data_IF_411582922987
#
_entry.id   IF_411582922987
#
_cell.length_a   1.000
_cell.length_b   1.000
_cell.length_c   1.000
_cell.angle_alpha   90.00
_cell.angle_beta   90.00
_cell.angle_gamma   90.00
#
_symmetry.space_group_name_H-M   'P 1'
#
loop_
_entity.id
_entity.type
_entity.pdbx_description
1 polymer ?
#
# COMPACT_ATOMS: atom_id res chain seq x y z
N UNK A 1 -5.62 0.44 4.62
CA UNK A 1 -5.30 1.17 3.47
C UNK A 1 -4.25 0.56 2.39
N UNK A 2 -4.22 0.94 0.74
CA UNK A 2 -3.08 0.26 0.13
C UNK A 2 -2.05 0.46 -0.17
N UNK A 3 -1.83 1.89 0.09
CA UNK A 3 -0.27 2.49 -0.48
C UNK A 3 -0.26 3.56 -0.06
N UNK A 4 1.06 4.28 -0.54
CA UNK A 4 1.46 5.46 -0.10
C UNK A 4 0.95 6.52 -1.59
N UNK A 5 0.85 7.72 -0.99
CA UNK A 5 0.37 8.74 -2.42
C UNK A 5 1.73 9.46 -2.19
N UNK A 6 2.57 10.08 -3.92
CA UNK A 6 2.83 11.24 -4.13
C UNK A 6 2.52 12.87 -2.43
N UNK A 7 1.11 12.63 -2.85
CA UNK A 7 0.62 13.95 -2.24
C UNK A 7 0.09 13.50 -0.72
N UNK A 8 0.80 12.71 0.04
CA UNK A 8 0.44 12.70 1.23
C UNK A 8 2.07 13.19 2.15
N UNK A 9 1.17 14.09 2.58
CA UNK A 9 2.86 15.10 3.21
C UNK A 9 2.23 14.94 4.53
N UNK A 10 1.37 15.11 5.24
CA UNK A 10 1.16 14.86 6.63
C UNK A 10 -0.50 13.51 6.92
N UNK A 11 -0.74 13.09 8.08
CA UNK A 11 -1.32 12.28 7.98
C UNK A 11 -2.98 13.70 8.52
N UNK A 12 -3.20 14.40 8.34
CA UNK A 12 -4.10 15.53 8.11
C UNK A 12 -4.07 15.58 6.76
N UNK A 13 -3.64 15.66 5.96
CA UNK A 13 -4.26 15.39 4.45
C UNK A 13 -5.32 14.18 4.44
N UNK A 14 -5.37 12.68 5.24
CA UNK A 14 -6.15 11.87 4.82
C UNK A 14 -7.42 12.29 6.17
N UNK A 15 -7.04 13.03 6.85
CA UNK A 15 -8.04 13.69 7.57
C UNK A 15 -9.14 14.64 7.05
N UNK A 16 -8.53 15.24 6.15
CA UNK A 16 -9.15 16.17 5.79
C UNK A 16 -10.03 15.76 4.25
N UNK A 17 -9.99 14.64 4.22
CA UNK A 17 -11.01 13.75 2.89
C UNK A 17 -11.72 14.13 3.00
N UNK A 18 -13.00 15.03 2.65
CA UNK A 18 -14.55 15.16 2.65
C UNK A 18 -15.16 13.65 2.63
N UNK A 19 -15.77 13.36 3.77
CA UNK A 19 -16.30 11.94 3.40
C UNK A 19 -17.70 12.29 3.54
N UNK A 20 -18.72 11.43 2.55
CA UNK A 20 -18.70 10.44 1.64
C UNK A 20 -17.50 10.82 0.56
N UNK A 21 -17.03 10.39 0.22
CA UNK A 21 -16.09 9.92 -1.11
C UNK A 21 -16.75 9.82 -2.06
N UNK A 22 -17.63 11.52 -3.00
CA UNK A 22 -17.96 11.20 -4.56
C UNK A 22 -17.50 11.14 -5.92
N UNK A 23 -15.98 11.36 -5.23
CA UNK A 23 -15.02 11.09 -6.59
C UNK A 23 -13.72 10.52 -6.14
N UNK A 24 -13.39 8.72 -6.71
CA UNK A 24 -11.90 8.97 -6.19
C UNK A 24 -10.90 9.21 -7.04
N UNK A 25 -10.33 10.09 -6.73
CA UNK A 25 -9.20 10.95 -7.56
C UNK A 25 -8.13 11.38 -6.36
N UNK A 26 -6.15 11.67 -7.12
CA UNK A 26 -5.25 11.89 -6.20
C UNK A 26 -5.44 10.83 -5.33
N UNK A 27 -4.96 11.81 -3.91
CA UNK A 27 -4.87 11.31 -2.52
C UNK A 27 -5.78 9.84 -2.43
N UNK A 28 -7.16 10.21 -2.38
CA UNK A 28 -7.98 9.18 -2.01
C UNK A 28 -7.74 7.56 -3.19
N UNK A 29 -7.55 7.98 -4.23
CA UNK A 29 -7.03 6.94 -5.36
C UNK A 29 -5.50 6.05 -5.27
N UNK A 30 -4.69 6.99 -4.54
CA UNK A 30 -3.72 6.18 -4.19
C UNK A 30 -3.42 5.10 -3.31
N UNK A 31 -4.26 6.24 -1.84
CA UNK A 31 -4.34 5.37 -0.89
C UNK A 31 -5.30 3.88 -1.20
N UNK A 32 -5.82 3.85 -1.96
CA UNK A 32 -6.48 2.48 -2.29
C UNK A 32 -6.05 1.56 -3.61
N UNK A 33 -5.51 2.25 -4.86
CA UNK A 33 -4.60 1.86 -5.29
C UNK A 33 -2.85 1.20 -5.56
N UNK A 34 -2.61 2.05 -5.31
CA UNK A 34 -0.52 2.19 -4.75
C UNK A 34 -0.54 0.70 -4.49
N UNK A 35 0.64 0.46 -5.06
CA UNK A 35 1.42 -1.00 -4.73
C UNK A 35 3.06 -0.86 -4.38
N UNK A 36 3.31 -1.32 -3.23
CA UNK A 36 4.61 -1.17 -3.57
C UNK A 36 5.81 -2.44 -4.51
N UNK A 37 6.89 -1.88 -4.88
CA UNK A 37 7.57 -2.94 -5.85
C UNK A 37 8.46 -2.58 -5.74
N UNK A 38 9.32 -4.23 -5.56
CA UNK A 38 11.75 -4.05 -5.49
C UNK A 38 11.83 -3.80 -7.31
N UNK A 39 12.90 -2.82 -6.81
CA UNK A 39 13.58 -2.52 -7.51
C UNK A 39 13.24 -0.89 -8.21
N UNK A 40 11.74 -0.96 -8.02
CA UNK A 40 11.51 0.61 -8.28
C UNK A 40 12.08 2.21 -7.32
N UNK A 41 12.39 2.97 -8.23
CA UNK A 41 12.83 4.12 -7.29
C UNK A 41 12.03 5.31 -7.69
N UNK A 42 11.38 5.87 -6.02
CA UNK A 42 10.40 6.85 -5.84
C UNK A 42 9.00 6.62 -6.37
N UNK A 43 7.77 7.28 -6.69
CA UNK A 43 6.75 6.63 -7.10
C UNK A 43 6.77 6.46 -8.63
N UNK A 44 6.52 5.32 -9.67
CA UNK A 44 6.20 5.69 -10.90
C UNK A 44 4.76 5.07 -11.51
N UNK A 45 4.46 5.54 -12.65
CA UNK A 45 3.01 4.92 -12.70
C UNK A 45 2.56 3.27 -12.81
N UNK A 46 1.43 2.65 -12.14
CA UNK A 46 1.04 1.59 -11.99
C UNK A 46 0.81 1.00 -13.13
N UNK A 47 1.80 0.22 -13.84
CA UNK A 47 1.27 -0.47 -15.16
C UNK A 47 -0.05 -1.64 -14.93
N UNK A 48 0.21 -2.26 -13.61
CA UNK A 48 -0.45 -3.46 -13.96
C UNK A 48 -2.06 -2.83 -13.32
N UNK A 49 -2.38 -2.15 -12.83
CA UNK A 49 -3.40 -1.47 -12.09
C UNK A 49 -3.98 -0.58 -13.01
N UNK A 50 -3.41 0.03 -14.31
CA UNK A 50 -3.78 0.98 -15.41
C UNK A 50 -4.01 2.31 -13.99
N UNK A 51 -3.74 2.74 -12.89
CA UNK A 51 -4.27 3.73 -12.32
C UNK A 51 -3.59 3.54 -11.02
N UNK A 52 -3.08 4.96 -10.08
CA UNK A 52 -2.09 5.00 -9.24
C UNK A 52 -0.99 4.66 -9.80
N UNK A 53 -0.04 4.50 -8.51
CA UNK A 53 1.65 4.24 -8.77
C UNK A 53 2.02 3.22 -7.71
N UNK A 54 2.96 2.84 -8.98
CA UNK A 54 3.84 1.79 -7.97
C UNK A 54 5.04 2.83 -6.96
N UNK A 55 5.65 1.83 -5.55
CA UNK A 55 6.49 2.75 -5.33
C UNK A 55 7.88 1.95 -4.45
N UNK A 56 8.95 2.77 -4.47
CA UNK A 56 10.26 1.60 -3.55
C UNK A 56 10.32 1.87 -2.46
N UNK A 57 11.17 1.03 -1.58
CA UNK A 57 12.08 1.24 -0.60
C UNK A 57 11.95 2.28 -0.08
N UNK A 58 12.89 3.61 -0.82
CA UNK A 58 13.07 4.20 -0.63
C UNK A 58 11.55 5.59 -0.14
N UNK A 59 10.69 5.26 -0.81
CA UNK A 59 9.60 6.25 -0.78
C UNK A 59 9.07 5.68 0.79
N UNK A 60 9.33 4.49 0.71
CA UNK A 60 8.39 3.54 2.31
C UNK A 60 9.36 4.46 3.39
N UNK A 61 10.81 4.12 3.13
CA UNK A 61 11.58 5.09 4.38
C UNK A 61 11.44 6.76 4.60
N UNK A 62 11.27 6.74 3.17
CA UNK A 62 11.18 8.18 3.47
C UNK A 62 9.68 9.02 4.37
N UNK A 63 8.97 8.29 3.80
CA UNK A 63 7.09 8.14 4.11
C UNK A 63 6.97 8.08 5.87
N UNK A 64 7.71 6.87 6.24
CA UNK A 64 7.71 6.36 7.45
C UNK A 64 8.50 7.66 8.45
N UNK A 65 9.72 7.95 7.89
CA UNK A 65 10.24 9.51 8.50
C UNK A 65 9.68 10.66 8.42
N UNK A 66 8.82 10.98 7.64
CA UNK A 66 8.32 12.01 7.35
C UNK A 66 6.71 12.20 8.16
N UNK A 67 6.16 10.89 8.13
CA UNK A 67 4.77 10.87 8.53
C UNK A 67 5.25 10.34 10.36
N UNK A 68 6.44 10.53 10.78
CA UNK A 68 6.57 9.81 12.29
C UNK A 68 6.12 8.77 12.52
N UNK A 69 6.26 7.56 11.74
CA UNK A 69 5.74 6.34 11.88
C UNK A 69 6.86 5.25 11.65
N UNK A 70 6.40 4.46 12.38
CA UNK A 70 7.74 2.97 12.43
C UNK A 70 7.27 1.86 11.06
N UNK A 71 5.63 2.04 11.29
CA UNK A 71 5.51 0.25 9.75
C UNK A 71 4.03 1.05 9.45
N UNK A 72 4.39 1.08 8.35
CA UNK A 72 2.73 0.78 7.43
C UNK A 72 2.28 -0.45 7.01
N UNK A 73 1.13 -0.60 7.26
CA UNK A 73 0.18 -2.24 7.64
C UNK A 73 -1.04 -1.79 6.10
N UNK A 74 -0.09 -2.73 5.21
CA UNK A 74 -1.76 -2.48 3.73
C UNK A 74 -2.20 -4.09 3.78
N UNK A 75 -2.56 -4.11 2.50
CA UNK A 75 -3.46 -5.26 1.76
C UNK A 75 -3.32 -5.65 0.60
N UNK A 76 -4.38 -5.63 -0.05
CA UNK A 76 -4.39 -5.49 -1.84
C UNK A 76 -3.70 -6.41 -2.63
N UNK A 77 -2.42 -7.06 -2.20
CA UNK A 77 -1.80 -7.94 -3.07
C UNK A 77 -2.06 -9.28 -1.91
N UNK A 78 -2.34 -10.37 -2.61
CA UNK A 78 -2.15 -11.68 -2.28
C UNK A 78 -0.91 -12.29 -2.49
N UNK A 79 -0.67 -12.45 -1.28
CA UNK A 79 0.97 -12.86 -0.82
C UNK A 79 0.78 -14.74 -0.62
N UNK A 80 1.75 -15.36 -0.87
CA UNK A 80 1.52 -16.87 -0.55
C UNK A 80 1.47 -16.98 0.63
N UNK A 81 2.09 -16.59 2.21
CA UNK A 81 2.02 -17.13 3.38
C UNK A 81 0.51 -16.06 3.77
N UNK A 82 0.05 -14.97 3.21
CA UNK A 82 -1.01 -14.78 3.90
C UNK A 82 -0.20 -13.18 4.19
N UNK A 83 1.30 -13.09 4.26
CA UNK A 83 1.59 -12.21 4.58
C UNK A 83 2.66 -11.59 4.16
N UNK A 84 3.61 -10.58 4.04
CA UNK A 84 4.89 -10.72 3.60
C UNK A 84 5.48 -8.89 3.85
N UNK A 85 6.86 -9.22 4.24
CA UNK A 85 7.31 -7.72 4.46
C UNK A 85 7.87 -6.94 3.08
N UNK A 86 8.46 -5.71 3.54
CA UNK A 86 8.83 -4.89 2.52
C UNK A 86 10.12 -3.65 2.84
N UNK A 87 10.81 -3.36 2.29
CA UNK A 87 11.68 -2.62 3.13
C UNK A 87 12.51 -2.61 4.36
N UNK A 88 12.81 -3.76 4.62
CA UNK A 88 13.41 -3.90 6.30
C UNK A 88 12.10 -4.32 7.23
N UNK A 89 11.71 -4.53 7.03
CA UNK A 89 9.85 -4.73 7.61
C UNK A 89 10.10 -3.33 8.36
N UNK A 90 9.73 -2.23 7.18
CA UNK A 90 8.97 -0.82 7.37
C UNK A 90 7.54 -0.66 6.99
N UNK A 91 7.69 -2.10 5.79
CA UNK A 91 6.07 -1.96 5.37
C UNK A 91 5.48 -3.70 5.24
N UNK A 92 4.32 -3.86 5.87
CA UNK A 92 3.98 -5.44 5.37
C UNK A 92 2.46 -5.33 5.19
N UNK A 93 2.31 -6.20 4.16
CA UNK A 93 1.16 -6.71 2.97
C UNK A 93 0.73 -8.00 3.71
N UNK A 94 -0.91 -7.55 4.34
CA UNK A 94 -1.66 -8.44 4.75
C UNK A 94 -2.73 -8.88 4.06
N UNK A 95 -3.13 -10.55 3.90
CA UNK A 95 -3.85 -11.02 3.05
C UNK A 95 -4.79 -12.16 3.74
N UNK A 96 -5.81 -11.96 4.05
CA UNK A 96 -6.75 -12.29 4.73
C UNK A 96 -7.70 -13.58 4.31
N UNK A 97 -8.13 -14.02 2.52
CA UNK A 97 -8.35 -15.00 2.46
C UNK A 97 -7.57 -15.56 1.64
N UNK A 98 -7.74 -16.90 2.43
CA UNK A 98 -7.09 -17.97 2.08
C UNK A 98 -7.36 -19.02 0.44
N UNK A 99 -6.58 -19.35 -0.31
CA UNK A 99 -6.85 -19.62 -1.42
C UNK A 99 -8.11 -19.34 -2.56
N UNK A 100 -7.26 -18.01 -2.43
CA UNK A 100 -7.83 -16.97 -2.87
C UNK A 100 -8.84 -16.99 -4.24
N UNK A 101 -7.73 -18.14 -5.68
CA UNK A 101 -7.49 -17.99 -6.53
C UNK A 101 -8.13 -19.67 -7.20
N UNK A 102 -8.69 -20.32 -7.41
CA UNK A 102 -8.55 -22.05 -7.89
C UNK A 102 -6.98 -22.21 -7.57
N UNK A 103 -6.11 -21.68 -8.75
CA UNK A 103 -5.02 -22.20 -8.96
C UNK A 103 -4.18 -21.26 -7.78
N UNK A 104 -4.36 -20.63 -6.79
CA UNK A 104 -3.16 -19.98 -5.63
C UNK A 104 -3.38 -20.67 -4.84
N UNK A 105 -2.51 -21.23 -4.28
CA UNK A 105 -2.50 -21.62 -2.85
C UNK A 105 -1.82 -21.14 -1.98
N UNK A 106 -2.25 -19.69 -1.64
CA UNK A 106 -1.93 -19.17 -0.79
C UNK A 106 -3.23 -19.20 0.81
N UNK A 107 -2.10 -18.83 1.46
CA UNK A 107 -2.60 -18.52 3.09
C UNK A 107 -3.52 -17.43 3.56
N UNK A 108 -4.30 -17.27 4.34
CA UNK A 108 -4.44 -16.13 5.14
C UNK A 108 -3.52 -15.80 6.31
N UNK A 109 -3.52 -14.83 6.77
CA UNK A 109 -3.04 -14.15 7.75
C UNK A 109 -3.98 -12.77 8.05
N UNK A 110 -3.48 -12.98 9.54
CA UNK A 110 -3.99 -11.76 10.87
C UNK A 110 -3.12 -10.80 11.26
N UNK A 111 -2.90 -9.54 11.87
CA UNK A 111 -1.81 -9.18 12.88
C UNK A 111 -2.96 -9.06 14.15
N UNK A 112 -2.23 -9.27 15.02
CA UNK A 112 -3.06 -9.14 16.70
C UNK A 112 -1.73 -8.19 16.88
#
# INVERSE_FOLDING_TARGET
>A
MTGLSPSLNSLDDIRKLQRPLRVVRGLAQDLLWADPETGTKGFQQNKIRAVSHIFGEDTVRDKCKQLNIDLIIRAHQVVEFGYAFFCGRALITVFSAARYHEELVNYAAVVK
#
